data_IF_934274895875
#
_entry.id   IF_934274895875
#
_cell.length_a   1.000
_cell.length_b   1.000
_cell.length_c   1.000
_cell.angle_alpha   90.00
_cell.angle_beta   90.00
_cell.angle_gamma   90.00
#
_symmetry.space_group_name_H-M   'P 1'
#
loop_
_entity.id
_entity.type
_entity.pdbx_description
1 polymer ?
#
# COMPACT_ATOMS: atom_id res chain seq x y z
N UNK A 1 -36.50 6.80 -5.54
CA UNK A 1 -36.58 5.95 -4.37
C UNK A 1 -35.70 7.13 -3.25
N UNK A 2 -36.51 7.32 -2.55
CA UNK A 2 -35.67 7.86 -0.81
C UNK A 2 -34.45 6.78 -0.17
N UNK A 3 -33.48 7.38 -0.56
CA UNK A 3 -32.06 6.36 0.36
C UNK A 3 -32.77 6.49 2.11
N UNK A 4 -33.23 5.61 2.72
CA UNK A 4 -33.48 5.95 4.05
C UNK A 4 -31.76 5.61 4.91
N UNK A 5 -31.03 5.95 4.63
CA UNK A 5 -29.79 6.01 5.34
C UNK A 5 -29.56 4.66 6.34
N UNK A 6 -30.35 3.39 6.11
CA UNK A 6 -29.94 2.64 6.99
C UNK A 6 -28.70 2.26 7.08
N UNK A 7 -27.85 1.74 8.47
CA UNK A 7 -26.70 1.04 8.31
C UNK A 7 -27.01 -0.35 8.72
N UNK A 8 -26.13 -0.69 7.05
CA UNK A 8 -26.48 -2.16 6.87
C UNK A 8 -25.23 -3.17 7.46
N UNK A 9 -23.81 -2.26 7.60
CA UNK A 9 -22.60 -2.91 8.10
C UNK A 9 -22.47 -3.97 8.61
N UNK A 10 -23.10 -4.27 10.24
CA UNK A 10 -23.32 -5.27 11.04
C UNK A 10 -21.50 -5.72 11.15
N UNK A 11 -21.17 -6.88 11.45
CA UNK A 11 -19.71 -7.04 11.51
C UNK A 11 -19.34 -7.42 10.81
N UNK A 12 -19.28 -7.30 9.17
CA UNK A 12 -18.55 -7.58 7.90
C UNK A 12 -17.83 -7.23 8.27
N UNK A 13 -17.19 -6.39 8.75
CA UNK A 13 -15.45 -5.91 9.03
C UNK A 13 -14.36 -6.97 9.50
N UNK A 14 -15.14 -7.58 10.09
CA UNK A 14 -13.97 -8.78 10.65
C UNK A 14 -13.71 -9.71 9.59
N UNK A 15 -14.97 -10.10 8.75
CA UNK A 15 -14.18 -10.93 7.33
C UNK A 15 -14.04 -10.33 5.91
N UNK A 16 -13.73 -9.02 6.16
CA UNK A 16 -13.85 -8.02 5.28
C UNK A 16 -11.37 -8.08 5.50
N UNK A 17 -11.58 -7.72 6.90
CA UNK A 17 -9.84 -7.75 7.47
C UNK A 17 -9.15 -9.32 7.16
N UNK A 18 -10.19 -10.29 7.63
CA UNK A 18 -9.32 -11.45 7.35
C UNK A 18 -9.25 -12.12 6.36
N UNK A 19 -10.23 -11.77 4.83
CA UNK A 19 -9.79 -12.21 3.69
C UNK A 19 -9.20 -11.02 2.96
N UNK A 20 -8.43 -9.65 3.33
CA UNK A 20 -7.68 -9.13 3.07
C UNK A 20 -6.09 -9.55 3.40
N UNK A 21 -6.25 -10.24 4.67
CA UNK A 21 -4.80 -10.86 5.33
C UNK A 21 -4.82 -12.44 4.83
N UNK A 22 -6.02 -13.33 4.26
CA UNK A 22 -5.25 -14.34 3.73
C UNK A 22 -4.82 -13.89 2.12
N UNK A 23 -5.47 -12.91 1.62
CA UNK A 23 -5.18 -13.01 0.22
C UNK A 23 -3.84 -12.58 -0.49
N UNK A 24 -3.29 -11.71 0.94
CA UNK A 24 -1.92 -11.62 0.71
C UNK A 24 -0.93 -12.28 0.23
N UNK A 25 -0.34 -12.12 -1.27
CA UNK A 25 0.69 -13.23 -1.31
C UNK A 25 2.10 -12.49 -0.96
N UNK A 26 3.11 -13.67 -0.62
CA UNK A 26 4.37 -13.69 -0.40
C UNK A 26 4.74 -14.11 -1.23
N UNK A 27 5.76 -13.30 -1.91
CA UNK A 27 6.21 -13.17 -3.46
C UNK A 27 7.95 -13.18 -3.29
N UNK A 28 8.65 -12.67 -2.02
CA UNK A 28 10.03 -12.24 -2.19
C UNK A 28 10.33 -12.74 -0.45
N UNK A 29 10.84 -13.59 0.05
CA UNK A 29 11.38 -13.62 1.70
C UNK A 29 12.40 -14.02 2.24
N UNK A 30 13.57 -13.04 2.05
CA UNK A 30 15.04 -13.12 2.44
C UNK A 30 15.48 -12.77 3.35
N UNK A 31 16.37 -13.09 4.40
CA UNK A 31 17.36 -12.39 5.70
C UNK A 31 16.54 -12.40 7.05
N UNK A 32 14.91 -13.47 7.14
CA UNK A 32 14.37 -13.17 8.36
C UNK A 32 13.52 -11.72 8.14
N UNK A 33 13.14 -10.78 7.19
CA UNK A 33 12.60 -9.87 7.28
C UNK A 33 11.21 -9.91 7.56
N UNK A 34 10.63 -10.51 7.57
CA UNK A 34 9.60 -10.97 7.39
C UNK A 34 9.13 -12.19 8.63
N UNK A 35 8.26 -12.27 9.78
CA UNK A 35 7.43 -11.55 10.04
C UNK A 35 8.20 -10.09 11.05
N UNK A 36 7.71 -9.04 11.24
CA UNK A 36 8.15 -8.06 11.88
C UNK A 36 7.96 -8.18 13.42
N UNK A 37 8.99 -7.70 14.14
CA UNK A 37 8.34 -8.12 15.72
C UNK A 37 7.93 -6.20 16.34
N UNK A 38 7.63 -5.69 15.71
CA UNK A 38 7.26 -4.52 16.27
C UNK A 38 8.10 -4.05 17.27
N UNK A 39 9.83 -4.48 17.20
CA UNK A 39 10.54 -3.61 18.18
C UNK A 39 11.55 -3.10 17.26
N UNK A 40 11.80 -3.27 16.10
CA UNK A 40 13.00 -2.43 14.99
C UNK A 40 13.29 -1.37 15.71
N UNK A 41 14.14 -0.28 15.98
CA UNK A 41 14.58 1.02 16.63
C UNK A 41 13.99 1.91 15.47
N UNK A 42 13.68 1.97 14.27
CA UNK A 42 13.01 2.61 13.50
C UNK A 42 12.62 1.76 12.12
N UNK A 43 11.23 1.56 12.16
CA UNK A 43 10.25 1.22 10.99
C UNK A 43 10.02 2.51 9.81
N UNK A 44 10.54 2.95 8.94
CA UNK A 44 10.05 3.90 8.35
C UNK A 44 9.10 3.11 6.77
N UNK A 45 8.37 4.44 6.83
CA UNK A 45 7.01 3.71 5.52
C UNK A 45 7.44 4.41 4.21
N UNK A 46 7.48 4.46 3.17
CA UNK A 46 7.59 5.21 2.20
C UNK A 46 6.22 4.50 1.05
N UNK A 47 5.86 5.81 0.27
CA UNK A 47 4.89 5.84 -0.78
C UNK A 47 3.73 6.74 -0.81
N UNK A 48 3.17 7.00 -1.51
CA UNK A 48 1.81 7.74 -1.58
C UNK A 48 0.57 6.79 -1.29
N UNK A 49 0.97 5.29 -1.93
CA UNK A 49 0.18 4.13 -1.68
C UNK A 49 -0.03 3.45 0.33
N UNK A 50 0.68 3.98 0.80
CA UNK A 50 1.07 3.71 2.53
C UNK A 50 -0.50 5.15 2.97
N UNK A 51 -0.78 6.11 1.77
CA UNK A 51 -1.10 7.27 3.25
C UNK A 51 -2.71 7.19 2.74
N UNK A 52 -3.50 8.23 3.08
CA UNK A 52 -4.51 8.13 2.74
C UNK A 52 -4.79 9.54 1.60
N UNK A 53 -6.14 9.02 0.93
CA UNK A 53 -6.31 10.09 -0.55
C UNK A 53 -6.86 11.51 0.60
N UNK A 54 -6.47 12.32 0.80
CA UNK A 54 -6.33 13.45 1.29
C UNK A 54 -7.60 14.39 1.08
N UNK A 55 -7.90 14.16 0.09
CA UNK A 55 -9.80 14.94 -0.13
C UNK A 55 -10.95 13.84 0.37
N UNK A 56 -10.20 12.68 1.03
CA UNK A 56 -11.03 11.96 1.67
C UNK A 56 -11.49 10.62 0.70
N UNK A 57 -11.82 9.31 1.50
CA UNK A 57 -11.51 7.72 0.91
C UNK A 57 -12.84 8.10 -0.24
N UNK A 58 -13.73 8.78 -0.54
CA UNK A 58 -14.58 8.93 -1.16
C UNK A 58 -14.43 9.73 -1.99
N UNK A 59 -13.43 10.74 -2.38
CA UNK A 59 -14.11 11.66 -2.95
C UNK A 59 -13.79 11.55 -4.16
N UNK A 60 -13.54 10.53 -4.65
CA UNK A 60 -13.82 10.01 -6.37
C UNK A 60 -14.69 9.85 -6.76
N UNK A 61 -15.46 10.44 -7.27
CA UNK A 61 -16.66 9.52 -8.34
C UNK A 61 -16.57 8.06 -8.80
N UNK A 62 -17.02 6.94 -8.06
CA UNK A 62 -16.51 5.68 -8.69
C UNK A 62 -15.21 5.42 -8.59
N UNK A 63 -14.62 5.92 -7.38
CA UNK A 63 -13.09 5.63 -7.36
C UNK A 63 -12.06 6.19 -8.93
N UNK A 64 -12.74 6.76 -9.81
CA UNK A 64 -12.07 7.38 -10.55
C UNK A 64 -10.81 8.16 -10.21
N UNK A 65 -10.08 7.92 -9.34
CA UNK A 65 -8.77 8.43 -9.01
C UNK A 65 -7.69 7.47 -8.20
N UNK A 66 -6.18 7.82 -8.68
CA UNK A 66 -5.19 6.79 -7.97
C UNK A 66 -4.48 7.89 -6.99
N UNK A 67 -5.09 7.87 -5.83
CA UNK A 67 -4.36 8.95 -4.94
C UNK A 67 -4.73 8.09 -3.26
N UNK A 68 -3.56 7.95 -2.65
CA UNK A 68 -2.77 7.43 -1.93
C UNK A 68 -3.54 5.70 -1.62
N UNK A 69 -3.80 5.13 -0.48
CA UNK A 69 -3.75 3.60 -0.96
C UNK A 69 -4.59 3.23 -1.62
N UNK A 70 -4.46 1.90 -2.75
CA UNK A 70 -5.40 1.61 -3.28
C UNK A 70 -6.36 0.56 -2.98
N UNK A 71 -7.24 0.80 -2.52
CA UNK A 71 -7.84 -0.26 -2.08
C UNK A 71 -9.24 -0.93 -2.96
N UNK A 72 -9.62 -0.14 -4.33
CA UNK A 72 -10.32 -0.99 -5.50
C UNK A 72 -9.79 -0.10 -6.20
N UNK A 73 -10.52 -1.16 -7.56
CA UNK A 73 -10.26 -0.54 -8.78
C UNK A 73 -11.22 0.20 -8.74
N UNK A 74 -11.14 1.21 -9.90
CA UNK A 74 -12.45 2.41 -10.64
C UNK A 74 -13.87 1.49 -11.37
N UNK A 75 -14.80 2.20 -11.52
CA UNK A 75 -15.68 1.77 -11.90
C UNK A 75 -17.10 1.68 -11.34
N UNK A 76 -17.89 1.21 -12.11
CA UNK A 76 -19.36 0.94 -11.56
C UNK A 76 -19.55 -0.28 -10.52
N UNK A 77 -18.28 -1.16 -10.26
CA UNK A 77 -17.82 -2.32 -9.15
C UNK A 77 -17.49 -1.46 -8.11
N UNK A 78 -16.96 -0.10 -7.41
CA UNK A 78 -16.21 0.12 -6.93
C UNK A 78 -17.26 1.06 -5.60
N UNK A 79 -17.60 0.41 -4.58
CA UNK A 79 -18.20 0.74 -3.69
C UNK A 79 -18.24 2.17 -2.38
N UNK A 80 -19.03 2.76 -1.71
CA UNK A 80 -18.68 3.75 -1.19
C UNK A 80 -17.86 2.95 0.20
N UNK A 81 -16.65 3.37 0.56
CA UNK A 81 -16.45 3.46 2.10
C UNK A 81 -16.73 3.84 3.03
N UNK A 82 -16.78 2.72 4.37
CA UNK A 82 -17.75 3.82 5.21
C UNK A 82 -16.64 4.09 6.24
N UNK A 83 -15.07 3.70 5.92
CA UNK A 83 -13.76 4.15 6.33
C UNK A 83 -12.97 3.63 5.48
N UNK A 84 -11.84 4.40 5.63
CA UNK A 84 -10.58 3.06 5.12
C UNK A 84 -9.31 3.06 5.63
N UNK A 85 -8.85 1.98 6.02
CA UNK A 85 -7.49 2.15 7.08
C UNK A 85 -6.43 1.98 6.46
N UNK A 86 -5.70 2.53 6.46
CA UNK A 86 -4.40 3.02 5.48
C UNK A 86 -2.99 2.46 5.94
N UNK A 87 -2.60 1.86 5.14
CA UNK A 87 -1.27 1.18 5.83
C UNK A 87 -0.60 1.64 6.75
N UNK A 88 -0.37 3.33 6.47
CA UNK A 88 0.42 3.80 7.30
C UNK A 88 0.05 3.98 8.72
N UNK A 89 -1.22 4.06 8.85
CA UNK A 89 -2.19 4.56 10.35
C UNK A 89 -2.28 3.12 10.65
N UNK A 90 -2.40 2.01 10.00
CA UNK A 90 -2.13 0.34 10.30
C UNK A 90 -0.86 0.02 11.51
N UNK A 91 -0.01 0.43 10.71
CA UNK A 91 1.79 -0.11 11.28
C UNK A 91 1.99 1.13 11.95
N UNK A 92 1.61 2.50 12.14
CA UNK A 92 2.06 3.50 12.84
C UNK A 92 0.98 2.37 14.46
N UNK A 93 0.17 2.48 14.48
CA UNK A 93 -0.77 1.88 15.72
C UNK A 93 0.08 0.57 16.41
N UNK A 94 0.85 -0.29 15.12
CA UNK A 94 0.92 -1.66 15.96
C UNK A 94 2.51 -1.17 16.18
N UNK A 95 3.48 -0.30 15.83
CA UNK A 95 4.72 0.00 16.38
C UNK A 95 4.23 1.04 17.98
N UNK A 96 3.82 1.65 17.72
CA UNK A 96 3.42 2.66 18.94
C UNK A 96 2.46 1.63 20.39
N UNK A 97 2.09 0.13 19.75
CA UNK A 97 1.40 -0.59 20.60
C UNK A 97 2.70 -0.88 21.58
N UNK A 98 3.89 -2.00 20.62
CA UNK A 98 4.69 -2.45 20.93
C UNK A 98 5.92 -2.02 21.30
N UNK A 99 6.19 -0.71 21.52
CA UNK A 99 7.90 0.59 21.84
C UNK A 99 8.39 0.72 20.68
N UNK A 100 8.39 0.41 19.53
CA UNK A 100 9.21 0.74 18.39
C UNK A 100 8.87 1.92 17.77
N UNK A 101 9.99 2.79 17.32
CA UNK A 101 9.84 4.03 16.45
C UNK A 101 9.27 3.70 15.44
N UNK A 102 8.29 5.15 15.15
CA UNK A 102 8.00 4.73 13.53
C UNK A 102 8.48 6.12 12.79
N UNK A 103 8.54 6.70 11.65
CA UNK A 103 8.58 7.72 10.76
C UNK A 103 7.67 7.63 9.19
N UNK A 104 7.26 7.71 8.68
CA UNK A 104 6.70 8.05 7.26
C UNK A 104 6.74 9.55 6.29
N UNK A 105 6.77 9.22 4.90
CA UNK A 105 6.89 9.52 3.55
C UNK A 105 5.83 9.45 2.85
N UNK A 106 4.93 10.30 2.90
CA UNK A 106 3.67 9.30 2.32
C UNK A 106 3.18 10.12 0.68
N UNK A 107 4.42 10.36 0.09
CA UNK A 107 4.72 10.75 -1.14
C UNK A 107 5.74 10.37 -2.53
N UNK A 108 5.96 9.65 -3.54
CA UNK A 108 6.47 9.19 -4.58
C UNK A 108 7.70 10.44 -4.94
N UNK A 109 7.07 11.56 -4.20
CA UNK A 109 7.83 12.95 -5.07
C UNK A 109 8.91 13.61 -4.33
N UNK A 110 8.83 12.97 -3.16
CA UNK A 110 9.59 13.61 -2.17
C UNK A 110 11.25 13.96 -2.53
N UNK A 111 11.74 15.38 -2.25
CA UNK A 111 13.37 15.51 -2.52
C UNK A 111 14.29 14.24 -2.01
N UNK A 112 14.74 13.44 -3.14
CA UNK A 112 15.71 12.73 -2.64
C UNK A 112 16.57 12.70 -2.07
N UNK A 113 17.10 13.92 -1.05
CA UNK A 113 17.69 13.93 -0.07
C UNK A 113 16.90 13.45 1.10
N UNK A 114 15.40 14.00 1.07
CA UNK A 114 14.89 13.48 2.70
C UNK A 114 14.16 11.78 2.54
N UNK A 115 14.12 11.31 1.19
CA UNK A 115 14.48 9.44 1.21
C UNK A 115 15.11 9.39 1.82
N UNK A 116 16.49 9.53 1.33
CA UNK A 116 17.73 9.32 1.80
C UNK A 116 18.37 9.15 3.28
N UNK A 117 17.73 10.61 3.77
CA UNK A 117 17.84 10.54 5.33
C UNK A 117 17.10 9.50 6.26
N UNK A 118 15.90 9.63 5.81
CA UNK A 118 14.55 8.73 6.15
C UNK A 118 15.42 7.00 6.15
N UNK A 119 15.83 6.53 4.98
CA UNK A 119 15.89 5.20 5.05
C UNK A 119 17.04 4.84 5.24
N UNK A 120 18.21 5.35 5.12
CA UNK A 120 19.74 5.31 5.68
C UNK A 120 19.56 5.11 7.62
N UNK A 121 18.28 5.66 7.91
CA UNK A 121 18.30 5.35 9.58
C UNK A 121 17.40 4.16 9.87
N UNK A 122 16.30 3.69 9.07
CA UNK A 122 15.66 2.55 9.19
C UNK A 122 16.12 1.08 9.20
N UNK A 123 15.76 0.72 10.32
CA UNK A 123 16.55 -0.62 10.54
C UNK A 123 15.58 -1.69 9.31
N UNK A 124 14.42 -1.00 9.04
CA UNK A 124 13.49 -1.71 7.79
C UNK A 124 12.93 -0.75 7.56
N UNK A 125 12.82 -0.51 6.29
CA UNK A 125 12.00 0.25 5.01
C UNK A 125 10.57 -0.72 4.51
N UNK A 126 9.52 0.06 4.07
CA UNK A 126 8.22 -0.97 3.96
C UNK A 126 7.92 0.34 2.93
N UNK A 127 8.06 -0.15 1.79
CA UNK A 127 7.39 1.16 0.14
C UNK A 127 6.20 0.23 -0.01
N UNK A 128 5.53 1.09 -0.46
CA UNK A 128 3.75 0.74 -0.56
C UNK A 128 3.84 1.56 -2.33
N UNK A 129 3.33 0.70 -3.33
CA UNK A 129 3.59 0.90 -4.29
C UNK A 129 2.07 0.47 -5.07
N UNK A 130 1.27 1.10 -6.01
CA UNK A 130 0.16 0.60 -7.03
C UNK A 130 -0.05 0.55 -8.79
N UNK A 131 -0.92 -0.23 -9.01
CA UNK A 131 -0.77 0.00 -10.47
C UNK A 131 -2.39 -0.17 -10.82
N UNK A 132 -3.34 0.75 -10.86
CA UNK A 132 -4.77 0.66 -11.19
C UNK A 132 -5.64 0.66 -12.18
N UNK A 133 -6.28 0.28 -12.49
CA UNK A 133 -7.41 -0.17 -13.78
C UNK A 133 -8.79 0.44 -13.19
N UNK A 134 -9.61 0.05 -14.77
CA UNK A 134 -11.24 0.27 -13.82
C UNK A 134 -12.19 0.27 -15.46
N UNK A 135 -13.13 0.51 -15.33
CA UNK A 135 -14.26 0.13 -16.38
C UNK A 135 -14.30 1.50 -16.92
N UNK A 136 -13.97 1.46 -18.14
CA UNK A 136 -14.31 2.42 -19.61
C UNK A 136 -14.19 4.01 -19.46
N UNK A 137 -13.79 4.69 -18.54
CA UNK A 137 -13.62 5.61 -17.99
C UNK A 137 -12.02 6.30 -18.26
N UNK A 138 -11.64 7.04 -18.74
CA UNK A 138 -10.67 7.61 -18.63
C UNK A 138 -9.72 7.93 -17.46
N UNK A 139 -8.71 7.45 -17.20
CA UNK A 139 -7.93 8.15 -16.27
C UNK A 139 -6.32 8.10 -16.28
N UNK A 140 -5.75 9.28 -16.53
CA UNK A 140 -4.53 9.42 -16.48
C UNK A 140 -4.12 8.47 -18.25
N UNK A 141 -4.84 8.98 -18.92
CA UNK A 141 -4.62 8.33 -20.66
C UNK A 141 -4.91 6.91 -20.40
N UNK A 142 -5.77 6.04 -19.73
CA UNK A 142 -6.07 4.63 -19.73
C UNK A 142 -7.40 4.89 -19.36
N UNK A 143 -7.55 3.77 -20.63
CA UNK A 143 -9.34 3.70 -20.66
C UNK A 143 -10.08 2.67 -20.41
N UNK A 144 -10.02 2.86 -19.00
CA UNK A 144 -10.44 1.57 -18.18
C UNK A 144 -9.33 0.34 -18.29
N UNK A 145 -9.01 -0.04 -19.28
CA UNK A 145 -7.59 -0.79 -19.41
C UNK A 145 -6.41 0.01 -18.82
N UNK A 146 -5.50 -0.64 -19.25
CA UNK A 146 -4.21 -0.43 -18.75
C UNK A 146 -3.25 -0.28 -19.59
N UNK A 147 -2.58 1.02 -19.56
CA UNK A 147 -2.25 1.39 -21.03
C UNK A 147 -0.09 0.28 -20.98
N UNK A 148 -0.06 0.06 -19.75
CA UNK A 148 1.59 -0.52 -19.21
C UNK A 148 1.10 -1.88 -18.34
N UNK A 149 2.16 -2.71 -17.82
CA UNK A 149 1.99 -3.24 -16.93
C UNK A 149 3.16 -2.59 -15.68
N UNK A 150 3.69 -1.32 -15.60
CA UNK A 150 4.47 -0.97 -14.30
C UNK A 150 3.20 -0.40 -13.48
N UNK A 151 4.13 -0.47 -12.27
CA UNK A 151 3.54 0.31 -11.26
C UNK A 151 3.64 2.13 -11.69
N UNK A 152 2.68 2.40 -10.84
CA UNK A 152 1.75 3.84 -11.00
C UNK A 152 2.43 5.14 -10.52
N UNK A 153 2.35 6.16 -10.31
CA UNK A 153 2.95 7.28 -9.64
C UNK A 153 4.42 7.40 -9.20
N UNK A 154 5.88 6.76 -10.43
CA UNK A 154 6.79 6.95 -9.71
C UNK A 154 7.32 5.68 -8.93
N UNK A 155 6.37 4.51 -9.10
CA UNK A 155 6.80 3.66 -7.74
C UNK A 155 8.19 2.41 -8.32
N UNK A 156 8.63 2.35 -9.12
CA UNK A 156 9.85 1.49 -9.50
C UNK A 156 11.28 2.72 -8.90
N UNK A 157 10.65 4.28 -9.44
CA UNK A 157 11.99 5.12 -8.81
C UNK A 157 12.26 5.06 -7.86
N UNK A 158 10.71 5.04 -6.86
CA UNK A 158 10.66 5.14 -5.08
C UNK A 158 11.13 3.94 -4.72
N UNK A 159 11.02 2.50 -5.09
CA UNK A 159 11.70 1.31 -4.68
C UNK A 159 13.18 1.56 -4.92
N UNK A 160 13.87 1.59 -6.17
CA UNK A 160 14.81 2.12 -6.24
C UNK A 160 15.43 2.76 -5.24
N UNK A 161 15.10 4.14 -5.00
CA UNK A 161 15.76 5.20 -4.45
C UNK A 161 16.03 4.74 -2.95
N UNK A 162 14.66 3.64 -2.21
CA UNK A 162 14.51 3.53 -0.77
C UNK A 162 15.96 2.20 -0.98
N UNK A 163 15.73 1.54 -1.34
CA UNK A 163 16.75 0.09 -1.28
C UNK A 163 18.25 0.62 -1.51
N UNK A 164 18.33 1.74 -2.09
CA UNK A 164 19.55 1.92 -2.58
C UNK A 164 20.29 2.63 -1.11
N UNK A 165 19.39 2.78 -0.39
CA UNK A 165 19.86 3.69 1.21
C UNK A 165 19.43 3.01 2.10
N UNK A 166 18.94 1.75 2.33
CA UNK A 166 18.28 0.58 2.98
C UNK A 166 18.51 -0.83 2.75
N UNK A 167 19.58 -1.51 3.31
CA UNK A 167 19.55 -2.83 2.91
C UNK A 167 18.33 -3.88 3.24
N UNK A 168 17.06 -3.39 4.04
CA UNK A 168 16.22 -4.36 4.27
C UNK A 168 14.99 -3.28 4.21
N UNK A 169 14.85 -3.44 2.36
CA UNK A 169 13.53 -2.73 2.06
C UNK A 169 12.60 -4.24 2.05
N UNK A 170 11.29 -4.03 2.09
CA UNK A 170 10.32 -4.80 1.82
C UNK A 170 8.95 -3.95 1.33
N UNK A 171 8.59 -4.26 -0.30
CA UNK A 171 7.95 -3.75 -1.17
C UNK A 171 6.55 -4.69 -1.01
N UNK A 172 5.36 -3.24 -0.78
CA UNK A 172 4.02 -3.99 -1.11
C UNK A 172 3.15 -3.37 -2.05
N UNK A 173 3.07 -4.17 -2.79
CA UNK A 173 1.73 -4.25 -3.96
C UNK A 173 0.62 -4.19 -3.79
N UNK A 174 0.05 -2.97 -3.82
CA UNK A 174 -1.55 -2.93 -4.10
C UNK A 174 -1.82 -3.06 -6.00
N UNK A 175 -2.39 -3.76 -6.43
CA UNK A 175 -2.73 -3.79 -7.82
C UNK A 175 -3.99 -4.39 -8.61
N UNK A 176 -4.52 -4.00 -9.77
CA UNK A 176 -5.79 -4.93 -10.12
C UNK A 176 -5.54 -5.93 -10.91
N UNK A 177 -4.09 -6.38 -11.18
CA UNK A 177 -3.80 -7.42 -11.55
C UNK A 177 -1.95 -7.45 -11.72
N UNK A 178 -1.87 -8.62 -12.52
CA UNK A 178 -0.53 -8.61 -12.62
C UNK A 178 0.53 -7.01 -13.04
N UNK A 179 1.58 -7.24 -12.83
CA UNK A 179 2.59 -6.11 -12.94
C UNK A 179 4.32 -6.47 -12.88
N UNK A 180 4.94 -6.17 -14.00
CA UNK A 180 6.41 -6.22 -14.08
C UNK A 180 7.10 -6.08 -12.75
N UNK A 181 7.80 -6.94 -12.11
CA UNK A 181 8.57 -6.63 -11.10
C UNK A 181 10.19 -7.33 -10.64
N UNK A 182 10.23 -7.94 -11.93
CA UNK A 182 11.37 -8.62 -12.20
C UNK A 182 12.94 -7.68 -11.13
N UNK A 183 13.01 -6.51 -11.76
CA UNK A 183 13.95 -5.73 -11.23
C UNK A 183 13.72 -5.42 -9.97
N UNK A 184 12.87 -5.25 -8.95
CA UNK A 184 12.25 -5.21 -7.99
C UNK A 184 13.07 -6.69 -7.16
N UNK A 185 12.19 -7.22 -7.92
CA UNK A 185 12.52 -8.64 -7.19
C UNK A 185 14.46 -9.06 -7.13
N UNK A 186 15.24 -8.72 -8.27
CA UNK A 186 16.44 -9.57 -7.92
C UNK A 186 17.27 -8.21 -7.53
N UNK A 187 16.97 -6.96 -6.78
CA UNK A 187 17.59 -6.18 -6.24
C UNK A 187 17.78 -6.84 -5.09
N UNK A 188 19.16 -7.33 -4.47
CA UNK A 188 19.67 -7.77 -2.91
C UNK A 188 19.15 -7.32 -1.85
N UNK A 189 18.89 -5.75 -2.10
CA UNK A 189 18.71 -4.89 -0.75
C UNK A 189 17.12 -5.02 -1.06
N UNK A 190 16.36 -5.16 -1.77
CA UNK A 190 14.99 -5.78 -1.38
C UNK A 190 15.13 -7.07 -0.99
N UNK A 191 14.59 -7.05 0.24
CA UNK A 191 14.78 -8.49 1.31
C UNK A 191 13.23 -8.81 1.22
N UNK A 192 12.22 -7.93 1.01
CA UNK A 192 10.45 -9.45 1.29
C UNK A 192 9.56 -8.42 0.26
N UNK A 193 8.83 -8.99 -0.64
CA UNK A 193 8.36 -8.91 -1.83
C UNK A 193 6.73 -9.24 -1.42
N UNK A 194 5.94 -8.51 -1.32
CA UNK A 194 4.01 -8.72 -1.02
C UNK A 194 3.27 -8.26 -1.99
N UNK A 195 2.26 -8.97 -2.57
CA UNK A 195 1.18 -8.58 -3.39
C UNK A 195 0.32 -8.73 -2.47
N UNK A 196 -0.73 -7.30 -2.30
CA UNK A 196 -1.66 -7.17 -1.23
C UNK A 196 -3.15 -7.12 -2.20
N UNK A 197 -3.01 -6.93 -3.28
CA UNK A 197 -4.33 -6.98 -4.47
C UNK A 197 -4.80 -6.05 -4.15
N UNK A 198 -6.13 -6.04 -4.11
CA UNK A 198 -7.28 -4.52 -3.90
C UNK A 198 -8.33 -5.27 -2.14
N UNK A 199 -7.28 -4.90 -1.31
CA UNK A 199 -8.03 -5.51 -0.02
C UNK A 199 -9.32 -4.45 0.72
N UNK A 200 -10.11 -3.37 -0.04
CA UNK A 200 -10.70 -2.96 0.31
C UNK A 200 -10.71 -2.18 1.95
N UNK A 201 -11.83 -1.96 2.76
CA UNK A 201 -11.75 -0.54 3.71
C UNK A 201 -10.77 -1.20 4.94
N UNK A 202 -10.37 -2.46 4.80
CA UNK A 202 -10.06 -2.72 6.18
C UNK A 202 -8.69 -3.71 5.71
N UNK A 203 -7.38 -3.21 5.83
CA UNK A 203 -6.28 -3.72 5.75
C UNK A 203 -5.74 -4.28 6.87
N UNK A 204 -5.56 -5.34 7.16
CA UNK A 204 -4.14 -5.71 8.58
C UNK A 204 -3.64 -6.72 8.06
N UNK A 205 -1.95 -5.89 7.91
CA UNK A 205 -0.81 -7.16 7.36
C UNK A 205 -0.72 -7.97 8.89
N UNK A 206 -1.29 -8.94 8.39
CA UNK A 206 -1.32 -10.06 9.67
C UNK A 206 -0.07 -10.73 9.68
N UNK A 207 0.55 -10.92 8.18
CA UNK A 207 1.56 -11.35 7.78
C UNK A 207 2.96 -10.79 7.94
N UNK A 208 2.85 -9.65 8.14
CA UNK A 208 4.06 -8.49 7.99
C UNK A 208 4.53 -8.16 9.40
N UNK A 209 3.45 -7.72 10.05
CA UNK A 209 3.74 -7.50 11.40
C UNK A 209 3.15 -8.55 12.74
N UNK A 210 3.80 -9.00 13.51
CA UNK A 210 3.01 -9.95 14.51
C UNK A 210 2.38 -9.18 15.35
#
# INVERSE_FOLDING_TARGET
MLNEHVDVRGDHAKLARETGAKSTVLLKSVNKTLPLTGKEKLTATFGEDAGPNINGPNSCKFRTCDSGTLAVGWGSGAPEFTNLITPDTAIQNKFVKYGGAYESILTNWAPAEQIDILARRADVSLVFVNSNSGEGQVFENNYGDRNNLTLWKNGEELVKRVASSCPNTAVVVHSTGAVILEDIKQNPNVTALLWAGLPGDLLRFRNIIC
#
